data_IF_829367471483
#
_entry.id   IF_829367471483
#
_cell.length_a   1.000
_cell.length_b   1.000
_cell.length_c   1.000
_cell.angle_alpha   90.00
_cell.angle_beta   90.00
_cell.angle_gamma   90.00
#
_symmetry.space_group_name_H-M   'P 1'
#
loop_
_entity.id
_entity.type
_entity.pdbx_description
1 polymer ?
#
# COMPACT_ATOMS: atom_id res chain seq x y z
N UNK A 1 27.12 5.86 11.28
CA UNK A 1 26.35 5.32 11.75
C UNK A 1 25.47 6.16 11.85
N UNK A 2 24.16 6.43 11.54
CA UNK A 2 23.14 7.49 12.08
C UNK A 2 23.13 7.61 13.61
N UNK A 3 23.48 8.34 14.76
CA UNK A 3 22.77 8.66 15.89
C UNK A 3 21.76 8.74 16.22
N UNK A 4 20.32 8.26 16.21
CA UNK A 4 19.24 8.84 16.50
C UNK A 4 19.09 8.66 18.34
N UNK A 5 18.87 9.84 19.01
CA UNK A 5 18.61 9.77 20.40
C UNK A 5 17.38 9.32 20.50
N UNK A 6 17.23 8.74 22.13
CA UNK A 6 15.82 8.05 22.51
C UNK A 6 14.66 9.51 22.45
N UNK A 7 14.92 10.69 22.31
CA UNK A 7 13.78 11.58 22.45
C UNK A 7 13.63 12.09 20.87
N UNK A 8 14.11 11.87 20.11
CA UNK A 8 14.28 11.71 18.99
C UNK A 8 13.52 10.75 17.73
N UNK A 9 13.89 9.65 18.20
CA UNK A 9 12.73 8.63 18.26
C UNK A 9 11.38 8.45 19.07
N UNK A 10 11.09 8.71 20.03
CA UNK A 10 9.87 9.41 20.57
C UNK A 10 8.70 10.24 19.72
N UNK A 11 9.70 11.46 19.35
CA UNK A 11 8.78 12.27 18.26
C UNK A 11 8.75 11.86 17.11
N UNK A 12 9.76 10.28 16.46
CA UNK A 12 9.21 10.15 15.60
C UNK A 12 7.87 8.97 15.64
N UNK A 13 7.98 8.78 17.08
CA UNK A 13 6.67 7.99 17.16
C UNK A 13 5.69 8.49 17.33
N UNK A 14 5.59 9.45 18.16
CA UNK A 14 4.63 10.11 18.45
C UNK A 14 3.94 11.10 16.77
N UNK A 15 4.90 11.54 16.14
CA UNK A 15 3.99 12.14 14.72
C UNK A 15 3.75 10.38 14.42
N UNK A 16 4.32 9.35 14.10
CA UNK A 16 3.98 8.63 13.14
C UNK A 16 2.22 8.18 13.47
N UNK A 17 2.35 8.27 14.90
CA UNK A 17 0.46 8.10 15.90
C UNK A 17 -0.16 9.24 15.24
N UNK A 18 -0.33 10.06 14.89
CA UNK A 18 -0.70 11.74 14.42
C UNK A 18 -0.91 10.75 13.16
N UNK A 19 -0.33 9.78 12.34
CA UNK A 19 -1.19 9.33 11.02
C UNK A 19 0.20 9.88 9.62
N UNK A 20 1.09 10.66 10.25
CA UNK A 20 2.00 10.96 9.32
C UNK A 20 2.89 10.08 8.38
N UNK A 21 3.63 10.36 7.23
CA UNK A 21 4.39 9.34 6.55
C UNK A 21 5.91 8.90 7.47
N UNK A 22 6.20 7.87 6.90
CA UNK A 22 7.44 7.41 7.20
C UNK A 22 8.83 8.57 6.09
N UNK A 23 8.18 8.80 5.32
CA UNK A 23 8.78 9.83 4.13
C UNK A 23 8.88 11.54 4.85
N UNK A 24 7.81 11.60 5.39
CA UNK A 24 7.54 12.96 5.83
C UNK A 24 8.25 13.36 7.17
N UNK A 25 8.68 12.42 8.10
CA UNK A 25 9.34 12.13 9.47
C UNK A 25 10.85 12.19 9.20
N UNK A 26 10.95 11.21 7.83
CA UNK A 26 12.27 11.55 8.01
C UNK A 26 13.00 12.51 6.69
N UNK A 27 12.28 13.22 6.24
CA UNK A 27 12.47 14.34 5.64
C UNK A 27 12.81 15.76 6.91
N UNK A 28 12.19 15.56 7.68
CA UNK A 28 12.16 16.66 9.23
C UNK A 28 13.44 16.29 9.66
N UNK A 29 14.26 15.54 9.78
CA UNK A 29 14.96 15.13 10.27
C UNK A 29 16.48 14.46 9.87
N UNK A 30 16.30 15.03 8.33
CA UNK A 30 17.50 14.96 7.36
C UNK A 30 17.87 13.37 7.19
N UNK A 31 16.93 12.50 7.48
CA UNK A 31 17.09 10.99 7.47
C UNK A 31 16.64 10.31 6.33
N UNK A 32 17.06 8.84 5.80
CA UNK A 32 16.46 7.75 4.98
C UNK A 32 14.85 7.59 5.53
N UNK A 33 14.10 7.60 4.63
CA UNK A 33 12.71 6.64 4.93
C UNK A 33 13.00 5.45 5.54
N UNK A 34 13.66 4.52 5.07
CA UNK A 34 14.13 2.93 5.68
C UNK A 34 14.30 3.34 6.61
N UNK A 35 15.42 4.11 7.06
CA UNK A 35 15.86 4.16 8.53
C UNK A 35 15.10 4.39 9.32
N UNK A 36 14.10 5.81 9.06
CA UNK A 36 12.78 5.35 10.24
C UNK A 36 11.93 4.72 10.67
N UNK A 37 11.60 4.08 9.13
CA UNK A 37 10.46 2.86 9.66
C UNK A 37 11.37 1.69 10.10
N UNK A 38 12.55 1.14 9.82
CA UNK A 38 13.26 0.37 10.67
C UNK A 38 13.55 0.69 11.83
N UNK A 39 13.71 2.23 12.39
CA UNK A 39 14.22 2.08 13.62
C UNK A 39 12.71 2.39 14.45
N UNK A 40 11.69 2.15 14.34
CA UNK A 40 10.52 2.40 14.53
C UNK A 40 10.08 1.13 14.61
N UNK A 41 9.64 0.50 13.52
CA UNK A 41 9.54 -1.06 13.90
C UNK A 41 10.12 -1.53 15.46
N UNK A 42 11.51 -1.90 15.20
CA UNK A 42 12.56 -2.60 15.80
C UNK A 42 12.42 -2.03 17.74
N UNK A 43 11.63 -0.89 17.84
CA UNK A 43 11.31 0.01 19.00
C UNK A 43 9.96 -0.76 19.58
N UNK A 44 9.45 -0.07 18.52
CA UNK A 44 7.73 -0.21 18.89
C UNK A 44 6.84 -1.37 18.24
N UNK A 45 8.00 -1.77 17.62
CA UNK A 45 6.84 -3.39 16.90
C UNK A 45 6.09 -2.72 15.30
N UNK A 46 5.87 -3.48 14.46
CA UNK A 46 4.72 -3.48 13.40
C UNK A 46 3.04 -2.94 13.48
N UNK A 47 2.58 -3.35 14.57
CA UNK A 47 1.07 -3.98 15.37
C UNK A 47 0.55 -2.34 15.20
N UNK A 48 1.47 -1.66 16.15
CA UNK A 48 1.34 0.07 16.11
C UNK A 48 0.98 0.88 14.98
N UNK A 49 1.24 0.36 13.93
CA UNK A 49 1.30 0.91 12.83
C UNK A 49 0.60 0.45 11.93
N UNK A 50 -0.29 -0.88 11.77
CA UNK A 50 -0.88 -1.31 11.35
C UNK A 50 -1.66 -0.76 10.01
N UNK A 51 -1.02 -0.83 8.83
CA UNK A 51 -1.57 -1.07 7.49
C UNK A 51 -3.13 -1.33 7.42
N UNK A 52 -3.93 -0.77 6.65
CA UNK A 52 -4.63 -1.51 6.15
C UNK A 52 -4.88 -2.89 5.60
N UNK A 53 -5.86 -3.87 6.22
CA UNK A 53 -5.06 -5.32 5.91
C UNK A 53 -5.21 -5.32 3.88
N UNK A 54 -4.27 -5.82 3.78
CA UNK A 54 -4.14 -6.19 2.62
C UNK A 54 -5.18 -6.90 1.77
N UNK A 55 -6.11 -5.62 1.35
CA UNK A 55 -7.87 -6.36 0.45
C UNK A 55 -6.72 -7.21 -0.55
N UNK A 56 -7.93 -7.84 -0.62
CA UNK A 56 -7.68 -9.08 -2.03
C UNK A 56 -7.91 -8.51 -3.34
N UNK A 57 -7.09 -8.98 -4.12
CA UNK A 57 -6.98 -8.12 -5.68
C UNK A 57 -7.75 -8.89 -6.62
N UNK A 58 -8.61 -9.32 -6.06
CA UNK A 58 -9.88 -10.45 -6.50
C UNK A 58 -11.43 -9.32 -7.26
N UNK A 59 -11.97 -10.53 -8.11
CA UNK A 59 -13.38 -9.87 -8.27
C UNK A 59 -14.56 -9.81 -7.08
N UNK A 60 -14.01 -10.34 -6.16
CA UNK A 60 -15.02 -10.20 -4.94
C UNK A 60 -15.31 -8.70 -4.04
N UNK A 61 -14.17 -7.54 -4.58
CA UNK A 61 -14.26 -6.50 -4.33
C UNK A 61 -15.18 -5.82 -5.36
N UNK A 62 -16.07 -5.13 -4.92
CA UNK A 62 -17.00 -4.47 -5.36
C UNK A 62 -16.56 -3.04 -6.92
N UNK A 63 -15.12 -2.60 -6.07
CA UNK A 63 -14.22 -1.50 -7.11
C UNK A 63 -13.63 -2.13 -7.83
N UNK A 64 -13.28 -3.12 -8.36
CA UNK A 64 -12.57 -4.31 -9.05
C UNK A 64 -13.04 -4.68 -10.03
N UNK A 65 -12.37 -5.08 -11.09
CA UNK A 65 -12.73 -5.94 -12.45
C UNK A 65 -11.76 -6.73 -13.32
N UNK A 66 -11.81 -8.16 -13.19
CA UNK A 66 -10.62 -8.85 -13.43
C UNK A 66 -10.63 -9.05 -15.27
N UNK A 67 -10.13 -8.28 -15.89
CA UNK A 67 -9.68 -8.62 -17.62
C UNK A 67 -9.27 -9.37 -18.00
N UNK A 68 -8.88 -10.23 -19.16
CA UNK A 68 -7.92 -10.85 -19.74
C UNK A 68 -7.21 -9.88 -20.78
N UNK A 69 -5.88 -9.40 -20.15
CA UNK A 69 -4.70 -8.23 -20.95
C UNK A 69 -3.60 -9.59 -21.91
N UNK A 70 -3.42 -8.52 -22.52
CA UNK A 70 -2.49 -8.95 -23.77
C UNK A 70 -1.12 -8.94 -22.27
N UNK A 71 -0.11 -9.96 -22.65
CA UNK A 71 1.20 -9.98 -21.73
C UNK A 71 1.96 -9.16 -22.38
N UNK A 72 2.59 -8.11 -21.63
CA UNK A 72 3.73 -7.38 -22.02
C UNK A 72 3.24 -6.20 -23.25
N UNK A 73 1.70 -5.85 -22.83
CA UNK A 73 1.18 -4.45 -23.82
C UNK A 73 1.12 -5.57 -25.55
N UNK A 74 0.56 -6.39 -25.75
CA UNK A 74 0.88 -7.08 -26.92
C UNK A 74 1.91 -7.67 -27.62
N UNK A 75 3.26 -7.34 -27.21
CA UNK A 75 4.41 -7.67 -28.25
C UNK A 75 5.00 -9.02 -27.49
N UNK A 76 4.45 -9.94 -26.94
CA UNK A 76 4.45 -11.25 -26.89
C UNK A 76 3.82 -12.25 -27.75
N UNK A 77 4.69 -13.07 -28.85
CA UNK A 77 4.41 -14.19 -29.46
C UNK A 77 3.53 -15.51 -29.11
N UNK A 78 4.49 -15.45 -27.45
CA UNK A 78 4.24 -17.00 -26.77
C UNK A 78 3.25 -16.98 -25.35
N UNK A 79 3.22 -15.91 -25.03
CA UNK A 79 2.43 -15.28 -23.58
C UNK A 79 0.98 -14.96 -24.55
N UNK A 80 -0.19 -15.82 -23.96
CA UNK A 80 -1.29 -16.23 -24.11
C UNK A 80 -2.06 -14.82 -22.85
N UNK A 81 -3.21 -14.35 -23.45
CA UNK A 81 -3.68 -13.23 -22.35
C UNK A 81 -3.77 -13.51 -20.53
N UNK A 82 -3.35 -12.60 -19.88
CA UNK A 82 -3.16 -13.28 -18.30
C UNK A 82 -4.42 -12.25 -17.82
N UNK A 83 -4.50 -12.65 -16.94
CA UNK A 83 -5.94 -12.31 -15.90
C UNK A 83 -5.10 -11.37 -15.15
N UNK A 84 -5.50 -9.69 -15.58
CA UNK A 84 -5.44 -8.60 -14.75
C UNK A 84 -6.76 -7.80 -13.80
N UNK A 85 -6.42 -7.47 -12.64
CA UNK A 85 -7.44 -6.90 -11.86
C UNK A 85 -6.95 -5.60 -12.08
N UNK A 86 -7.97 -4.50 -12.38
CA UNK A 86 -8.33 -3.09 -13.16
C UNK A 86 -9.49 -2.60 -11.90
N UNK A 87 -9.21 -1.40 -11.90
CA UNK A 87 -10.26 -0.44 -10.86
C UNK A 87 -11.58 -0.42 -11.95
N UNK A 88 -12.66 -0.65 -11.48
CA UNK A 88 -13.64 -0.54 -11.94
C UNK A 88 -14.57 0.73 -12.36
N UNK A 89 -14.74 0.56 -14.16
CA UNK A 89 -14.93 2.06 -14.54
C UNK A 89 -16.51 1.85 -14.91
N UNK A 90 -17.27 2.44 -14.01
CA UNK A 90 -18.79 2.50 -14.05
C UNK A 90 -19.27 2.58 -15.97
N UNK A 91 -18.50 3.41 -16.61
CA UNK A 91 -19.05 3.36 -17.64
C UNK A 91 -18.56 2.59 -18.70
N UNK A 92 -17.49 1.67 -18.53
CA UNK A 92 -17.36 0.59 -19.45
C UNK A 92 -17.30 -0.99 -19.30
N UNK A 93 -17.90 -0.84 -17.41
CA UNK A 93 -17.88 -1.63 -16.66
C UNK A 93 -19.24 -1.89 -16.17
N UNK A 94 -19.96 -1.42 -16.14
CA UNK A 94 -21.16 -1.20 -15.57
C UNK A 94 -21.00 -0.97 -14.14
N UNK A 95 -22.27 -1.00 -13.66
CA UNK A 95 -21.92 -0.13 -12.27
C UNK A 95 -21.90 -1.71 -11.23
N UNK A 96 -21.25 -1.24 -10.24
CA UNK A 96 -20.68 -2.12 -9.09
C UNK A 96 -21.64 -3.31 -8.60
N UNK A 97 -21.53 -4.26 -8.86
CA UNK A 97 -22.51 -5.38 -8.03
C UNK A 97 -22.77 -4.88 -6.73
N UNK A 98 -24.15 -4.49 -6.13
CA UNK A 98 -24.46 -4.19 -4.83
C UNK A 98 -24.00 -5.49 -4.23
N UNK A 99 -23.62 -5.63 -2.73
CA UNK A 99 -23.26 -6.30 -2.19
C UNK A 99 -24.92 -6.69 -1.60
N UNK A 100 -25.80 -7.53 -2.27
CA UNK A 100 -26.74 -8.20 -1.37
C UNK A 100 -26.26 -8.67 -0.27
N UNK A 101 -26.19 -8.33 0.82
CA UNK A 101 -26.30 -9.16 2.13
C UNK A 101 -26.78 -10.30 1.86
N UNK A 102 -26.15 -11.11 2.58
CA UNK A 102 -26.41 -12.64 3.06
C UNK A 102 -25.64 -13.31 4.74
#
# INVERSE_FOLDING_TARGET
MTKITSDQLAKMHDRRLRGESCVDIARSFGLNEMTVYQRLRREFGLDVYKFPPPVAANDNVPGRVRKMTAHNGGCSTLSGKMPVTLVRIPTLDGPAPTQVAA
#
